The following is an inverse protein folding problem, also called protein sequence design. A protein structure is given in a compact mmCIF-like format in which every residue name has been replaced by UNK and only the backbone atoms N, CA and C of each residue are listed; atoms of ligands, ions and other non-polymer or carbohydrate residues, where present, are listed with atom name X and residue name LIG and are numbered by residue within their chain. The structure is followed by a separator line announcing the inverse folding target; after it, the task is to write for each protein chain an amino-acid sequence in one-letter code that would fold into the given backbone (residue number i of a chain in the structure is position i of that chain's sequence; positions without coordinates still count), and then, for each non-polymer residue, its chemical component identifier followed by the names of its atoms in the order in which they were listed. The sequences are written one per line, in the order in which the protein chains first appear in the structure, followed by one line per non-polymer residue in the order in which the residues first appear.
data_IF_044348711851
#
_entry.id   IF_044348711851
#
_cell.length_a   1.000
_cell.length_b   1.000
_cell.length_c   1.000
_cell.angle_alpha   90.00
_cell.angle_beta   90.00
_cell.angle_gamma   90.00
#
_symmetry.space_group_name_H-M   'P 1'
#
loop_
_entity.id
_entity.type
_entity.pdbx_description
1 polymer ?
#
# COMPACT_ATOMS: atom_id res chain seq x y z
N UNK A 1 -16.54 19.30 8.24
CA UNK A 1 -15.61 18.17 7.78
C UNK A 1 -16.02 18.18 6.57
N UNK A 2 -15.11 18.40 5.33
CA UNK A 2 -15.61 18.45 3.84
C UNK A 2 -14.93 16.98 3.33
N UNK A 3 -15.85 16.26 2.84
CA UNK A 3 -15.88 15.12 2.26
C UNK A 3 -15.82 15.14 0.83
N UNK A 4 -15.51 14.77 0.19
CA UNK A 4 -14.92 14.38 -1.41
C UNK A 4 -14.46 12.83 -2.11
N UNK A 5 -15.32 13.12 -3.55
CA UNK A 5 -15.13 11.71 -3.94
C UNK A 5 -13.77 12.17 -4.48
N UNK A 6 -12.56 11.18 -4.37
CA UNK A 6 -11.37 11.26 -4.92
C UNK A 6 -11.37 9.28 -5.76
N UNK A 7 -11.11 9.41 -7.04
CA UNK A 7 -11.45 8.23 -7.81
C UNK A 7 -12.18 7.21 -7.23
N UNK A 8 -12.86 7.54 -7.48
CA UNK A 8 -14.48 7.11 -6.71
C UNK A 8 -14.64 6.64 -5.54
N UNK A 9 -13.89 6.93 -4.53
CA UNK A 9 -14.39 6.96 -2.85
C UNK A 9 -14.28 8.19 -2.16
N UNK A 10 -14.77 8.12 -1.14
CA UNK A 10 -15.41 9.07 -0.34
C UNK A 10 -13.76 9.19 0.28
N UNK A 11 -12.98 10.50 0.38
CA UNK A 11 -12.06 10.47 1.39
C UNK A 11 -11.93 11.91 1.92
N UNK A 12 -10.89 12.16 2.68
CA UNK A 12 -10.52 13.49 3.45
C UNK A 12 -8.84 13.65 2.95
N UNK A 13 -9.02 14.89 2.86
CA UNK A 13 -8.02 15.80 2.23
C UNK A 13 -6.66 16.58 3.35
N UNK A 14 -5.30 16.63 2.96
CA UNK A 14 -4.48 16.95 4.33
C UNK A 14 -3.73 18.01 2.97
N UNK A 15 -2.91 18.75 3.30
CA UNK A 15 -2.16 19.59 2.33
C UNK A 15 -1.42 20.28 3.33
N UNK A 16 -0.17 20.59 3.02
CA UNK A 16 1.04 21.73 3.05
C UNK A 16 1.87 22.20 1.73
N UNK A 17 2.40 23.06 2.29
CA UNK A 17 3.24 23.67 0.97
C UNK A 17 4.35 22.91 0.33
N UNK A 18 4.65 21.34 0.97
CA UNK A 18 5.49 20.29 0.11
C UNK A 18 4.68 19.02 -0.14
N UNK A 19 3.86 18.90 0.70
CA UNK A 19 3.04 17.94 0.07
C UNK A 19 1.66 17.54 0.34
N UNK A 20 0.59 16.93 -0.51
CA UNK A 20 -0.60 16.85 -1.14
C UNK A 20 -1.17 15.41 -0.62
N UNK A 21 -1.92 14.67 0.62
CA UNK A 21 -2.76 13.46 0.45
C UNK A 21 -4.06 13.62 0.67
N UNK A 22 -4.55 12.50 -0.30
CA UNK A 22 -6.21 11.83 0.01
C UNK A 22 -5.87 11.16 0.85
N UNK A 23 -6.77 10.25 1.54
CA UNK A 23 -7.12 9.27 2.75
C UNK A 23 -8.68 8.99 2.53
N UNK A 24 -8.90 7.41 1.68
CA UNK A 24 -9.89 7.03 1.36
C UNK A 24 -10.44 6.90 3.29
N UNK A 25 -11.81 6.81 3.44
CA UNK A 25 -12.21 6.46 4.48
C UNK A 25 -12.84 4.98 4.43
N UNK A 26 -12.57 4.23 3.41
CA UNK A 26 -12.83 2.82 3.31
C UNK A 26 -11.76 2.00 3.36
N UNK A 27 -10.75 1.37 4.13
CA UNK A 27 -9.25 1.12 4.44
C UNK A 27 -8.56 2.29 4.80
N UNK A 28 -8.65 3.30 4.80
CA UNK A 28 -7.83 3.93 5.42
C UNK A 28 -6.81 4.20 4.24
N UNK A 29 -7.05 4.01 3.10
CA UNK A 29 -5.84 3.77 2.15
C UNK A 29 -5.51 4.92 1.84
N UNK A 30 -4.29 5.91 1.57
CA UNK A 30 -3.67 6.52 0.94
C UNK A 30 -3.06 6.91 -0.49
N UNK A 31 -3.85 7.58 -1.16
CA UNK A 31 -3.70 8.04 -2.84
C UNK A 31 -4.61 9.15 -3.25
N UNK A 32 -4.27 10.00 -4.31
CA UNK A 32 -2.65 10.54 -4.69
C UNK A 32 -2.14 10.85 -3.83
N UNK A 33 -0.51 10.88 -3.77
CA UNK A 33 0.32 10.86 -3.43
C UNK A 33 0.65 12.71 -4.02
N UNK A 34 0.90 13.70 -3.94
CA UNK A 34 2.35 14.88 -4.54
C UNK A 34 2.93 15.16 -3.64
N UNK A 35 3.87 14.91 -3.75
CA UNK A 35 5.32 15.72 -3.13
C UNK A 35 5.64 16.97 -3.99
N UNK A 36 6.63 18.06 -3.19
CA UNK A 36 7.17 18.94 -4.22
C UNK A 36 8.48 18.80 -3.85
N UNK A 37 9.17 18.40 -4.39
CA UNK A 37 10.69 18.21 -4.36
C UNK A 37 11.87 19.21 -5.43
N UNK A 38 11.52 20.58 -4.56
CA UNK A 38 12.13 21.73 -5.53
C UNK A 38 11.43 22.32 -6.12
N UNK A 39 11.97 22.22 -7.92
CA UNK A 39 11.25 22.63 -8.87
C UNK A 39 10.46 21.30 -9.54
N UNK A 40 10.37 20.25 -9.05
CA UNK A 40 9.73 19.17 -8.94
C UNK A 40 8.72 18.51 -8.75
N UNK A 41 7.20 18.22 -9.50
CA UNK A 41 6.51 17.67 -8.06
C UNK A 41 6.55 16.02 -8.88
N UNK A 42 6.33 14.72 -7.54
CA UNK A 42 6.43 13.69 -7.54
C UNK A 42 5.05 12.85 -7.63
N UNK A 43 4.46 11.85 -7.93
CA UNK A 43 3.42 11.39 -7.62
C UNK A 43 3.67 9.65 -7.35
N UNK A 44 4.32 9.33 -6.70
CA UNK A 44 4.79 7.71 -6.61
C UNK A 44 4.38 7.12 -6.28
N UNK A 45 3.21 6.99 -5.52
CA UNK A 45 1.76 6.07 -5.25
C UNK A 45 0.91 5.92 -6.36
N UNK A 46 0.88 4.76 -6.82
CA UNK A 46 0.21 4.54 -7.62
C UNK A 46 -1.41 4.30 -7.40
N UNK A 47 -2.13 4.99 -8.21
CA UNK A 47 -3.44 4.49 -8.45
C UNK A 47 -4.37 3.97 -9.76
N UNK A 48 -5.16 2.60 -9.55
CA UNK A 48 -5.28 1.72 -10.44
C UNK A 48 -6.17 2.26 -11.28
N UNK A 49 -6.76 1.97 -12.63
CA UNK A 49 -6.99 2.30 -13.57
C UNK A 49 -8.69 2.35 -13.44
N UNK A 50 -9.24 1.66 -12.21
CA UNK A 50 -10.51 1.41 -12.29
C UNK A 50 -11.05 2.19 -10.73
N UNK A 51 -12.50 2.32 -10.75
CA UNK A 51 -13.06 2.55 -9.36
C UNK A 51 -13.82 1.54 -8.70
N UNK A 52 -14.11 1.73 -7.24
CA UNK A 52 -14.94 0.92 -6.87
C UNK A 52 -16.35 0.24 -6.75
N UNK A 53 -16.89 1.41 -8.18
CA UNK A 53 -17.85 1.31 -8.23
C UNK A 53 -18.04 0.02 -9.89
N UNK A 54 -17.12 0.06 -10.39
CA UNK A 54 -16.64 -0.70 -11.69
C UNK A 54 -16.62 -2.22 -11.43
N UNK A 55 -15.95 -2.37 -10.10
CA UNK A 55 -15.94 -3.86 -8.98
C UNK A 55 -16.59 -3.66 -7.77
N UNK A 56 -18.51 -4.01 -7.89
CA UNK A 56 -18.42 -3.41 -6.66
C UNK A 56 -18.53 -5.03 -5.64
N UNK A 57 -18.77 -6.24 -6.26
CA UNK A 57 -18.70 -7.12 -5.30
C UNK A 57 -17.31 -7.78 -5.10
N UNK A 58 -15.84 -6.95 -5.69
CA UNK A 58 -14.75 -7.31 -5.45
C UNK A 58 -14.05 -6.89 -3.80
N UNK A 59 -13.43 -7.46 -2.89
CA UNK A 59 -13.02 -7.03 -1.53
C UNK A 59 -12.96 -5.28 -1.41
N UNK A 60 -12.95 -5.00 -0.49
CA UNK A 60 -12.54 -3.31 -0.26
C UNK A 60 -11.28 -3.30 -0.72
N UNK A 61 -10.50 -3.80 -0.32
CA UNK A 61 -8.90 -3.68 -0.56
C UNK A 61 -8.37 -3.47 -1.85
N UNK A 62 -9.40 -4.18 -2.47
CA UNK A 62 -8.58 -3.93 -4.01
C UNK A 62 -9.51 -3.37 -5.04
N UNK A 63 -11.00 -3.25 -4.74
CA UNK A 63 -12.02 -1.78 -4.99
C UNK A 63 -11.65 -0.62 -5.09
N UNK A 64 -10.99 -0.39 -3.66
CA UNK A 64 -10.42 0.84 -3.74
C UNK A 64 -9.11 0.80 -3.48
N UNK A 65 -8.01 -0.01 -3.65
CA UNK A 65 -6.80 0.06 -4.20
C UNK A 65 -6.19 1.27 -3.88
N UNK A 66 -5.14 1.58 -3.20
CA UNK A 66 -4.45 2.70 -3.03
C UNK A 66 -3.14 3.24 -2.83
N UNK A 67 -1.91 3.70 -3.52
CA UNK A 67 -1.08 3.58 -2.62
C UNK A 67 -0.36 3.27 -1.52
N UNK A 68 -0.89 3.52 -0.68
CA UNK A 68 -0.34 3.21 0.65
C UNK A 68 -1.97 2.91 1.65
N UNK A 69 -1.40 1.21 2.87
CA UNK A 69 -2.46 1.02 3.63
C UNK A 69 -2.05 0.15 4.67
N UNK A 70 -2.46 0.42 6.02
CA UNK A 70 -1.97 -0.76 6.89
C UNK A 70 -2.73 -1.57 7.14
N UNK A 71 -2.03 -2.48 7.02
CA UNK A 71 -2.51 -3.73 7.60
C UNK A 71 -2.48 -4.68 8.67
N UNK A 72 -3.10 -5.41 9.19
CA UNK A 72 -3.10 -5.95 10.52
C UNK A 72 -4.63 -6.59 10.72
N UNK A 73 -4.26 -8.18 10.78
CA UNK A 73 -2.98 -8.82 10.18
C UNK A 73 -2.45 -8.53 8.85
N UNK A 74 -1.37 -8.47 8.47
CA UNK A 74 -0.70 -8.73 7.21
C UNK A 74 -0.59 -9.52 6.51
N UNK A 75 -1.43 -10.41 5.50
CA UNK A 75 -1.69 -11.36 5.05
C UNK A 75 -3.27 -12.17 4.87
N UNK A 76 -3.12 -13.09 4.79
CA UNK A 76 -4.63 -14.20 4.88
C UNK A 76 -4.60 -14.18 6.52
N UNK A 77 -5.72 -14.06 6.93
CA UNK A 77 -6.20 -14.47 8.31
C UNK A 77 -8.02 -14.99 8.53
N UNK A 78 -7.51 -16.27 9.64
CA UNK A 78 -9.15 -16.73 9.76
C UNK A 78 -10.05 -15.98 10.44
N UNK A 79 -9.72 -14.73 11.26
CA UNK A 79 -10.68 -13.94 11.96
C UNK A 79 -11.40 -12.97 11.35
N UNK A 80 -11.04 -12.39 9.84
CA UNK A 80 -11.47 -11.08 9.26
C UNK A 80 -10.69 -11.78 7.78
N UNK A 81 -10.73 -10.33 6.88
CA UNK A 81 -11.03 -10.14 5.22
C UNK A 81 -9.22 -9.93 5.44
N UNK A 82 -8.75 -10.79 3.98
CA UNK A 82 -7.42 -10.52 3.73
C UNK A 82 -6.78 -9.46 4.59
N UNK A 83 -5.83 -8.78 5.09
CA UNK A 83 -5.22 -7.91 5.61
C UNK A 83 -6.01 -6.85 6.91
N UNK A 84 -6.88 -7.97 7.16
CA UNK A 84 -7.77 -7.10 8.28
C UNK A 84 -8.45 -6.47 7.98
N UNK A 85 -9.94 -6.32 9.39
CA UNK A 85 -10.66 -5.07 8.87
C UNK A 85 -9.92 -3.51 8.63
N UNK A 86 -8.67 -3.38 9.53
CA UNK A 86 -8.00 -2.10 9.59
C UNK A 86 -7.75 -2.07 7.61
N UNK A 87 -7.71 -2.64 6.95
CA UNK A 87 -7.03 -2.75 5.62
C UNK A 87 -8.74 -2.37 4.79
N UNK A 88 -9.71 -2.89 5.31
CA UNK A 88 -11.16 -3.03 3.96
C UNK A 88 -12.14 -2.12 4.71
N UNK A 89 -12.50 -1.87 6.20
CA UNK A 89 -13.49 -1.49 6.79
C UNK A 89 -13.65 0.02 6.56
N UNK A 90 -15.20 0.75 7.19
CA UNK A 90 -14.69 2.09 6.89
C UNK A 90 -14.37 2.95 8.55
N UNK A 91 -13.28 3.87 8.10
CA UNK A 91 -12.90 4.50 9.29
C UNK A 91 -13.81 5.60 9.87
N UNK A 92 -13.90 5.74 11.02
CA UNK A 92 -14.64 7.00 11.50
C UNK A 92 -13.25 8.14 11.04
N UNK A 93 -13.77 9.69 11.15
CA UNK A 93 -13.09 10.74 11.37
C UNK A 93 -13.03 11.28 12.48
N UNK A 94 -12.48 11.48 13.47
CA UNK A 94 -12.16 11.52 14.97
C UNK A 94 -11.88 13.47 14.91
N UNK A 95 -11.03 13.87 13.60
CA UNK A 95 -10.19 14.85 13.90
C UNK A 95 -9.67 15.37 12.33
N UNK A 96 -10.00 16.63 11.95
CA UNK A 96 -9.69 17.24 10.27
C UNK A 96 -9.21 18.43 10.45
N UNK A 97 -7.96 18.34 9.97
CA UNK A 97 -7.53 19.86 9.56
C UNK A 97 -6.46 19.61 8.40
N UNK A 98 -6.14 21.21 7.99
CA UNK A 98 -5.71 21.35 6.88
C UNK A 98 -4.15 20.55 6.74
N UNK A 99 -3.42 20.13 7.44
CA UNK A 99 -2.15 19.28 7.78
C UNK A 99 -2.07 17.94 7.88
N UNK A 100 -3.68 17.63 8.85
CA UNK A 100 -3.54 16.43 9.59
C UNK A 100 -4.94 15.63 9.70
N UNK A 101 -5.35 14.84 9.65
CA UNK A 101 -6.10 14.21 9.76
C UNK A 101 -6.26 12.70 10.92
N UNK A 102 -7.09 12.53 11.61
CA UNK A 102 -6.85 11.52 12.59
C UNK A 102 -8.65 10.42 12.82
N UNK A 103 -7.94 9.50 12.20
CA UNK A 103 -9.10 8.22 12.13
C UNK A 103 -9.44 7.32 13.31
N UNK A 104 -10.67 6.36 13.58
CA UNK A 104 -10.63 5.61 14.93
C UNK A 104 -11.69 4.08 14.01
N UNK A 105 -10.71 2.86 14.42
CA UNK A 105 -12.29 2.10 14.19
C UNK A 105 -12.09 1.02 15.28
N UNK A 106 -13.19 0.54 16.04
CA UNK A 106 -13.20 -0.52 16.47
C UNK A 106 -13.09 -1.95 15.40
N UNK A 107 -12.09 -2.27 15.40
CA UNK A 107 -11.44 -3.40 14.75
C UNK A 107 -12.24 -4.71 15.38
N UNK A 108 -13.11 -5.57 14.70
CA UNK A 108 -13.88 -6.54 15.92
C UNK A 108 -12.96 -7.96 15.22
N UNK A 109 -12.00 -8.64 14.15
CA UNK A 109 -11.13 -9.15 14.07
C UNK A 109 -9.98 -8.82 15.09
N UNK A 110 -9.56 -7.52 15.43
CA UNK A 110 -8.57 -7.98 16.17
C UNK A 110 -9.16 -7.86 17.60
N UNK A 111 -10.25 -7.38 18.24
CA UNK A 111 -10.75 -6.73 19.31
C UNK A 111 -10.26 -5.99 19.93
N UNK A 112 -9.99 -4.63 19.32
CA UNK A 112 -9.12 -3.61 19.72
C UNK A 112 -9.17 -2.13 18.82
N UNK A 113 -9.30 -1.15 19.32
CA UNK A 113 -9.28 -0.02 18.70
C UNK A 113 -8.09 0.70 17.94
N UNK A 114 -8.59 1.05 17.31
CA UNK A 114 -7.53 1.33 15.92
C UNK A 114 -7.49 3.02 15.86
N UNK A 115 -6.23 4.01 15.75
CA UNK A 115 -6.50 4.79 15.46
C UNK A 115 -5.76 5.12 14.65
N UNK A 116 -5.87 5.59 12.95
CA UNK A 116 -4.53 6.26 12.34
C UNK A 116 -4.60 7.92 12.35
N UNK A 117 -3.14 8.56 12.48
CA UNK A 117 -3.16 9.66 12.21
C UNK A 117 -2.46 9.74 10.93
N UNK A 118 -2.97 10.66 9.49
CA UNK A 118 -1.32 11.10 8.92
C UNK A 118 -1.51 12.39 8.76
N UNK A 119 -0.32 12.84 8.34
CA UNK A 119 0.16 14.01 8.36
C UNK A 119 0.75 14.63 7.78
N UNK A 120 1.06 15.75 7.49
CA UNK A 120 2.17 16.71 6.24
C UNK A 120 2.18 18.08 7.00
N UNK A 121 3.66 18.05 6.78
CA UNK A 121 4.09 19.53 7.31
C UNK A 121 4.79 20.69 6.37
N UNK A 122 5.14 21.63 6.57
CA UNK A 122 5.32 22.73 5.39
C UNK A 122 6.87 22.85 5.51
N UNK A 123 7.89 22.11 6.32
CA UNK A 123 9.31 21.98 6.35
C UNK A 123 9.88 20.48 5.37
N UNK A 124 9.53 19.86 5.60
CA UNK A 124 9.71 18.33 4.89
C UNK A 124 8.77 18.19 3.59
N UNK A 125 8.88 17.48 2.31
CA UNK A 125 8.21 16.70 1.28
C UNK A 125 8.08 15.37 2.00
N UNK A 126 7.01 15.04 3.05
CA UNK A 126 7.27 13.69 4.12
C UNK A 126 5.71 13.78 4.04
N UNK A 127 5.10 12.79 4.23
CA UNK A 127 3.57 11.82 4.55
C UNK A 127 4.21 11.11 5.96
N UNK A 128 3.44 11.67 6.66
CA UNK A 128 3.76 10.77 8.23
C UNK A 128 2.07 10.20 8.40
N UNK A 129 2.57 8.94 8.79
CA UNK A 129 1.36 8.33 9.52
C UNK A 129 1.64 7.52 11.07
N UNK A 130 0.82 7.29 11.61
CA UNK A 130 0.73 6.38 13.06
C UNK A 130 -0.21 5.98 13.46
N UNK A 131 0.12 5.19 13.39
CA UNK A 131 -1.10 4.02 13.83
C UNK A 131 -0.96 3.21 15.26
N UNK A 132 -1.74 3.73 16.02
CA UNK A 132 -1.92 3.32 17.72
C UNK A 132 -3.22 2.14 18.12
N UNK A 133 -2.87 1.40 18.40
CA UNK A 133 -3.87 0.46 19.18
C UNK A 133 -4.43 0.45 20.58
N UNK A 134 -5.29 0.20 20.48
CA UNK A 134 -5.70 0.35 22.60
C UNK A 134 -6.66 -1.11 22.63
N UNK A 135 -6.47 -1.74 23.81
CA UNK A 135 -6.72 -3.29 24.24
C UNK A 135 -6.48 -4.28 23.11
N UNK A 136 -5.71 -3.45 22.39
CA UNK A 136 -4.83 -5.38 21.60
C UNK A 136 -4.26 -6.40 22.55
N UNK A 137 -4.31 -7.49 22.37
CA UNK A 137 -3.63 -8.65 23.48
C UNK A 137 -2.89 -9.76 22.05
N UNK A 138 -2.05 -10.05 22.33
CA UNK A 138 -1.58 -11.19 21.87
C UNK A 138 -0.07 -10.81 20.98
N UNK A 139 0.37 -11.35 19.87
CA UNK A 139 1.46 -11.57 18.74
C UNK A 139 0.57 -11.44 17.32
N UNK A 140 1.09 -10.32 16.45
CA UNK A 140 0.36 -9.51 15.38
C UNK A 140 1.53 -9.66 14.55
N UNK A 141 1.41 -9.57 13.51
CA UNK A 141 2.29 -9.61 11.92
C UNK A 141 1.61 -8.27 11.44
N UNK A 142 1.62 -7.00 11.50
CA UNK A 142 1.42 -5.74 10.86
C UNK A 142 2.49 -5.36 9.77
N UNK A 143 1.89 -4.36 9.15
CA UNK A 143 2.81 -3.41 7.96
C UNK A 143 2.16 -2.54 7.41
N UNK A 144 2.50 -1.62 6.71
CA UNK A 144 2.20 -0.48 5.73
C UNK A 144 2.07 -1.09 3.86
N UNK A 145 1.61 -1.04 3.03
CA UNK A 145 1.81 -1.69 1.97
C UNK A 145 2.03 -0.73 0.82
N UNK A 146 2.71 -0.48 0.73
CA UNK A 146 3.15 0.70 -0.09
C UNK A 146 3.02 0.09 -1.67
N UNK A 147 1.84 0.66 -2.40
CA UNK A 147 2.31 0.25 -4.11
C UNK A 147 2.77 1.51 -4.85
N UNK A 148 3.51 0.96 -5.70
CA UNK A 148 4.19 2.46 -6.61
C UNK A 148 4.49 1.96 -7.37
N UNK A 149 4.08 3.42 -8.56
CA UNK A 149 3.78 3.14 -9.70
C UNK A 149 5.49 3.73 -10.87
N UNK A 150 5.79 2.84 -11.28
CA UNK A 150 6.98 3.28 -12.20
C UNK A 150 7.36 2.76 -13.74
N UNK A 151 5.27 2.65 -14.18
CA UNK A 151 5.23 2.48 -15.41
C UNK A 151 5.72 3.68 -15.96
N UNK A 152 5.96 4.88 -15.85
CA UNK A 152 5.92 6.11 -16.34
C UNK A 152 7.14 6.08 -16.70
N UNK A 153 8.29 5.43 -15.77
CA UNK A 153 10.07 5.52 -15.91
C UNK A 153 10.24 4.47 -17.02
N UNK A 154 11.85 5.16 -17.95
CA UNK A 154 12.50 4.14 -18.75
C UNK A 154 12.71 3.18 -17.93
N UNK A 155 12.61 1.98 -18.71
CA UNK A 155 13.36 0.36 -17.93
C UNK A 155 14.30 0.88 -17.03
N UNK A 156 14.32 0.50 -15.89
CA UNK A 156 15.19 0.33 -14.85
C UNK A 156 16.07 1.40 -14.49
N UNK A 157 14.86 2.40 -14.97
CA UNK A 157 15.66 3.71 -14.03
C UNK A 157 15.15 4.44 -12.78
N UNK A 158 14.33 3.37 -12.52
CA UNK A 158 13.44 3.76 -11.17
C UNK A 158 14.50 2.86 -10.38
N UNK A 159 14.98 3.37 -8.74
CA UNK A 159 15.80 2.38 -7.51
C UNK A 159 14.96 2.27 -6.99
N UNK A 160 14.80 1.14 -6.30
CA UNK A 160 13.84 0.63 -4.61
C UNK A 160 15.31 0.55 -4.07
N UNK A 161 15.68 1.07 -2.65
CA UNK A 161 16.61 1.11 -1.98
C UNK A 161 16.03 0.63 -0.32
N UNK A 162 16.06 -0.38 -0.19
CA UNK A 162 15.85 -0.46 1.38
C UNK A 162 16.93 -0.53 2.86
N UNK A 163 16.41 -0.64 3.75
CA UNK A 163 17.31 -0.65 5.23
C UNK A 163 17.90 -2.28 5.23
N UNK A 164 18.60 -2.83 5.76
CA UNK A 164 19.06 -4.06 5.88
C UNK A 164 18.36 -5.06 5.99
N UNK A 165 17.88 -6.06 5.05
CA UNK A 165 17.66 -6.65 5.00
C UNK A 165 17.52 -8.03 6.21
N UNK A 166 16.13 -8.48 7.02
CA UNK A 166 16.23 -9.65 8.13
C UNK A 166 16.12 -10.82 7.60
N UNK A 167 15.24 -10.95 6.41
CA UNK A 167 14.13 -12.33 5.91
C UNK A 167 13.73 -11.68 4.81
N UNK A 168 14.04 -12.52 3.61
CA UNK A 168 13.80 -12.32 2.14
C UNK A 168 13.19 -13.92 1.37
N UNK A 169 12.30 -13.78 1.09
CA UNK A 169 11.80 -14.65 0.06
C UNK A 169 10.76 -14.63 -0.71
N UNK A 170 10.54 -14.88 -2.19
CA UNK A 170 9.70 -15.40 -2.93
C UNK A 170 8.23 -15.81 -2.27
N UNK A 171 7.19 -15.35 -2.53
CA UNK A 171 5.46 -16.05 -2.10
C UNK A 171 6.13 -17.80 -2.71
N UNK A 172 5.53 -18.14 -1.38
CA UNK A 172 5.95 -20.00 -1.37
C UNK A 172 5.07 -21.08 -2.90
N UNK A 173 3.60 -20.28 -3.01
CA UNK A 173 2.91 -20.55 -4.04
C UNK A 173 2.54 -19.56 -5.19
N UNK A 174 2.16 -20.42 -6.25
CA UNK A 174 1.70 -19.80 -7.42
C UNK A 174 0.83 -19.05 -7.43
N UNK A 175 1.28 -17.51 -7.75
CA UNK A 175 0.50 -16.79 -7.47
C UNK A 175 -0.29 -16.00 -9.36
N UNK A 176 0.44 -15.86 -10.21
CA UNK A 176 -0.22 -16.60 -11.56
C UNK A 176 -0.38 -17.17 -12.64
N UNK A 177 -1.50 -17.44 -13.13
CA UNK A 177 -1.99 -18.45 -13.61
C UNK A 177 -2.10 -18.30 -15.27
N UNK A 178 -1.27 -19.09 -16.09
CA UNK A 178 -0.94 -18.61 -17.45
C UNK A 178 -2.39 -19.19 -18.09
N UNK A 179 -2.75 -20.10 -17.57
CA UNK A 179 -4.88 -20.65 -17.81
C UNK A 179 -5.55 -19.26 -18.10
N UNK A 180 -5.05 -17.96 -16.71
CA UNK A 180 -5.67 -16.74 -16.44
C UNK A 180 -5.30 -15.83 -17.72
N UNK A 181 -4.16 -16.01 -18.08
CA UNK A 181 -3.36 -14.82 -19.06
C UNK A 181 -2.38 -14.03 -17.95
N UNK A 182 -2.47 -14.87 -16.76
CA UNK A 182 -1.37 -14.17 -16.15
C UNK A 182 0.24 -14.89 -16.38
N UNK A 183 1.51 -14.15 -16.09
CA UNK A 183 2.52 -14.83 -16.02
C UNK A 183 3.42 -14.81 -14.64
N UNK A 184 4.49 -15.56 -14.23
CA UNK A 184 4.93 -14.82 -13.05
C UNK A 184 6.62 -15.68 -13.44
N UNK A 185 7.59 -14.87 -13.07
CA UNK A 185 8.66 -15.16 -13.61
C UNK A 185 9.63 -15.75 -11.90
N UNK A 186 9.41 -15.29 -11.09
CA UNK A 186 10.27 -15.36 -9.71
C UNK A 186 9.97 -17.37 -9.27
N UNK A 187 10.97 -17.94 -8.66
CA UNK A 187 11.03 -19.33 -8.34
C UNK A 187 10.03 -19.16 -7.24
N UNK A 188 9.20 -19.75 -7.09
CA UNK A 188 8.42 -19.54 -5.64
C UNK A 188 8.92 -20.44 -4.50
N UNK A 189 8.92 -19.78 -2.88
CA UNK A 189 9.42 -20.08 -1.89
C UNK A 189 11.01 -19.97 -1.92
N UNK A 190 11.28 -19.17 -2.86
CA UNK A 190 13.29 -19.21 -2.94
C UNK A 190 13.42 -17.72 -1.83
N UNK A 191 14.56 -18.22 -0.77
CA UNK A 191 15.27 -17.62 -0.12
C UNK A 191 15.76 -16.50 -0.39
N UNK A 192 16.30 -15.62 -0.46
CA UNK A 192 17.75 -14.37 -0.71
C UNK A 192 17.82 -13.32 0.36
N UNK A 193 18.80 -12.75 -0.33
CA UNK A 193 19.63 -11.87 1.16
C UNK A 193 19.96 -10.58 -0.32
N UNK A 194 19.58 -10.58 -1.04
CA UNK A 194 19.75 -9.30 -2.08
C UNK A 194 19.33 -8.83 -3.39
N UNK A 195 18.44 -7.63 -3.38
CA UNK A 195 16.95 -7.58 -4.21
C UNK A 195 17.74 -7.62 -5.64
N UNK A 196 19.07 -7.52 -5.91
CA UNK A 196 19.94 -7.20 -7.20
C UNK A 196 20.02 -8.82 -7.85
N UNK A 197 19.33 -9.82 -6.80
CA UNK A 197 19.73 -11.11 -7.27
C UNK A 197 18.50 -12.40 -6.84
N UNK A 198 17.19 -12.24 -7.70
CA UNK A 198 16.25 -12.39 -7.04
C UNK A 198 15.94 -14.01 -7.97
N UNK A 199 16.14 -15.06 -7.46
CA UNK A 199 16.00 -16.27 -7.97
C UNK A 199 14.87 -16.44 -8.70
N UNK A 200 14.50 -16.85 -10.32
CA UNK A 200 14.00 -17.54 -11.13
C UNK A 200 14.01 -18.65 -11.57
N UNK A 201 12.61 -19.16 -11.88
CA UNK A 201 12.09 -20.46 -12.30
C UNK A 201 13.23 -20.96 -13.37
N UNK A 202 13.33 -20.10 -13.94
CA UNK A 202 14.58 -20.40 -15.35
C UNK A 202 15.69 -20.92 -14.99
N UNK A 203 16.14 -20.88 -13.82
CA UNK A 203 17.48 -20.89 -12.92
C UNK A 203 18.43 -19.12 -13.16
N UNK A 204 18.04 -18.61 -14.05
CA UNK A 204 18.59 -16.97 -13.39
C UNK A 204 18.21 -16.39 -12.51
N UNK A 205 18.38 -15.00 -12.11
CA UNK A 205 18.34 -13.90 -11.26
C UNK A 205 17.34 -12.38 -11.85
N UNK A 206 16.92 -12.22 -11.08
CA UNK A 206 16.20 -10.56 -11.38
C UNK A 206 17.03 -9.59 -10.85
N UNK A 207 17.07 -8.53 -10.73
CA UNK A 207 17.39 -7.16 -10.17
C UNK A 207 16.20 -6.93 -9.95
N UNK A 208 15.90 -6.78 -8.62
CA UNK A 208 14.27 -6.01 -8.11
C UNK A 208 14.79 -4.90 -7.30
N UNK A 209 16.51 -4.12 -7.17
CA UNK A 209 16.79 -3.16 -6.99
C UNK A 209 16.20 -1.87 -8.04
N UNK A 210 16.10 -1.93 -9.45
CA UNK A 210 15.51 -1.53 -10.51
C UNK A 210 14.25 -1.77 -11.00
N UNK A 211 13.37 -0.43 -11.54
CA UNK A 211 12.04 -0.72 -12.19
C UNK A 211 11.92 0.26 -13.29
N UNK A 212 11.05 0.18 -14.25
CA UNK A 212 10.21 -1.13 -14.33
C UNK A 212 11.16 -2.42 -14.83
N UNK A 213 10.99 -3.47 -14.32
CA UNK A 213 11.87 -4.87 -14.98
C UNK A 213 11.55 -4.98 -16.42
N UNK A 214 11.48 -6.36 -16.82
CA UNK A 214 10.98 -6.65 -18.08
C UNK A 214 9.80 -6.92 -17.99
N UNK A 215 8.98 -6.35 -18.87
CA UNK A 215 7.04 -6.37 -18.75
C UNK A 215 6.88 -7.87 -19.45
N UNK A 216 5.97 -8.53 -18.51
CA UNK A 216 5.06 -9.74 -19.39
C UNK A 216 5.06 -10.55 -17.74
N UNK A 217 4.56 -10.00 -16.32
CA UNK A 217 4.59 -11.05 -15.24
C UNK A 217 4.28 -9.65 -14.19
N UNK A 218 3.93 -10.77 -13.34
CA UNK A 218 3.27 -10.42 -11.96
C UNK A 218 3.69 -11.12 -10.86
N UNK A 219 4.31 -11.35 -9.82
CA UNK A 219 4.90 -11.74 -8.70
C UNK A 219 5.12 -11.54 -7.47
N UNK A 220 4.73 -12.23 -6.62
CA UNK A 220 4.95 -12.06 -5.07
C UNK A 220 5.79 -12.61 -4.45
#
# INVERSE_FOLDING_TARGET
MNLRSVHGAESVSIASTRATAEITLTGGHIAPVTFVLGDREVRPYSLPPWQPQDFPDMEPILSHLRGDFFCMPFGETAAGPIHGEVANNRWHVDRHGPSSVTLSMRASDLDADIHKTVSVNDNDAVLYQQVRSHGLQGRWNYGTHPVLDFSTLPPGSGRLSTSPMRYCSVHPTLFSLAERGETQVLQPGAEFTDLAAVPRMDGSTLDLTHYPTEPGHEDL
#
